data_IF_868284936471
#
_entry.id   IF_868284936471
#
_cell.length_a   1.000
_cell.length_b   1.000
_cell.length_c   1.000
_cell.angle_alpha   90.00
_cell.angle_beta   90.00
_cell.angle_gamma   90.00
#
_symmetry.space_group_name_H-M   'P 1'
#
loop_
_entity.id
_entity.type
_entity.pdbx_description
1 polymer ?
#
# COMPACT_ATOMS: atom_id res chain seq x y z
N UNK A 1 -21.13 26.78 -11.62
CA UNK A 1 -20.43 24.95 -12.30
C UNK A 1 -18.58 25.18 -12.86
N UNK A 2 -18.38 26.62 -13.29
CA UNK A 2 -16.90 26.85 -13.88
C UNK A 2 -15.96 26.33 -12.47
N UNK A 3 -16.22 27.33 -11.86
CA UNK A 3 -14.89 27.26 -10.22
C UNK A 3 -14.72 25.97 -9.92
N UNK A 4 -15.66 25.00 -9.93
CA UNK A 4 -15.70 23.81 -9.14
C UNK A 4 -14.67 23.03 -10.33
N UNK A 5 -14.99 23.38 -11.70
CA UNK A 5 -14.57 22.49 -12.78
C UNK A 5 -13.34 22.98 -12.37
N UNK A 6 -12.87 24.23 -12.73
CA UNK A 6 -11.49 24.32 -12.82
C UNK A 6 -10.67 23.92 -11.61
N UNK A 7 -11.56 24.17 -10.62
CA UNK A 7 -10.63 23.12 -9.61
C UNK A 7 -10.33 21.81 -9.81
N UNK A 8 -11.33 21.32 -10.25
CA UNK A 8 -11.46 20.13 -10.00
C UNK A 8 -10.03 19.15 -11.10
N UNK A 9 -9.97 20.25 -12.41
CA UNK A 9 -9.23 19.98 -13.30
C UNK A 9 -7.30 20.43 -12.97
N UNK A 10 -7.33 21.00 -11.74
CA UNK A 10 -6.42 21.83 -10.98
C UNK A 10 -6.00 20.66 -10.36
N UNK A 11 -6.45 20.11 -9.22
CA UNK A 11 -6.18 19.65 -8.10
C UNK A 11 -6.51 17.91 -8.60
N UNK A 12 -6.92 17.31 -9.49
CA UNK A 12 -7.71 16.37 -9.55
C UNK A 12 -8.43 15.45 -8.35
N UNK A 13 -8.68 14.37 -8.60
CA UNK A 13 -9.06 13.26 -7.33
C UNK A 13 -8.35 13.71 -5.84
N UNK A 14 -8.93 13.35 -4.93
CA UNK A 14 -8.81 13.70 -3.80
C UNK A 14 -8.33 11.63 -3.57
N UNK A 15 -7.69 11.01 -3.88
CA UNK A 15 -7.48 10.02 -3.91
C UNK A 15 -5.49 9.78 -3.73
N UNK A 16 -5.83 9.08 -2.67
CA UNK A 16 -4.42 8.41 -2.28
C UNK A 16 -3.97 7.31 -3.13
N UNK A 17 -3.36 7.07 -4.47
CA UNK A 17 -2.73 6.19 -4.75
C UNK A 17 -1.27 5.94 -4.72
N UNK A 18 -1.04 4.87 -3.57
CA UNK A 18 0.19 4.45 -3.98
C UNK A 18 0.44 2.70 -4.72
N UNK A 19 1.60 3.32 -5.82
CA UNK A 19 2.10 2.01 -6.61
C UNK A 19 2.01 0.60 -5.68
N UNK A 20 1.79 -0.37 -6.07
CA UNK A 20 2.14 -1.82 -5.14
C UNK A 20 3.52 -2.18 -5.91
N UNK A 21 4.66 -1.92 -5.03
CA UNK A 21 5.73 -2.51 -5.55
C UNK A 21 5.52 -3.65 -5.63
N UNK A 22 5.76 -4.76 -6.40
CA UNK A 22 5.96 -6.22 -6.75
C UNK A 22 7.26 -6.84 -5.85
N UNK A 23 7.02 -7.78 -4.68
CA UNK A 23 7.60 -8.38 -3.55
C UNK A 23 9.09 -8.31 -4.41
N UNK A 24 9.09 -8.88 -5.63
CA UNK A 24 10.83 -9.49 -6.56
C UNK A 24 11.16 -7.53 -6.98
N UNK A 25 10.65 -6.63 -7.37
CA UNK A 25 11.24 -5.47 -7.44
C UNK A 25 11.70 -4.80 -6.37
N UNK A 26 11.02 -5.24 -4.78
CA UNK A 26 11.54 -4.63 -3.42
C UNK A 26 12.57 -5.43 -3.17
N UNK A 27 12.78 -6.41 -3.08
CA UNK A 27 13.95 -7.46 -3.01
C UNK A 27 15.01 -7.56 -4.10
N UNK A 28 14.98 -7.17 -5.55
CA UNK A 28 16.04 -6.62 -6.09
C UNK A 28 16.66 -5.65 -5.74
N UNK A 29 15.62 -4.59 -5.33
CA UNK A 29 16.43 -3.23 -4.78
C UNK A 29 17.35 -3.49 -3.52
N UNK A 30 16.50 -4.10 -2.40
CA UNK A 30 17.41 -5.44 -1.52
C UNK A 30 18.58 -5.54 -1.54
N UNK A 31 18.61 -6.56 -2.49
CA UNK A 31 19.73 -7.26 -2.64
C UNK A 31 20.73 -6.65 -3.00
N UNK A 32 20.62 -5.00 -4.45
CA UNK A 32 21.82 -3.74 -4.25
C UNK A 32 21.88 -3.27 -3.24
N UNK A 33 21.66 -3.95 -2.02
CA UNK A 33 22.34 -2.73 -1.09
C UNK A 33 23.86 -3.07 -1.00
N UNK A 34 24.55 -2.12 -0.29
CA UNK A 34 25.88 -2.05 -0.35
C UNK A 34 26.11 -3.81 0.60
N UNK A 35 25.88 -3.78 1.58
CA UNK A 35 25.84 -4.71 3.15
C UNK A 35 25.47 -6.73 1.85
N UNK A 36 24.43 -6.43 1.68
CA UNK A 36 24.08 -7.26 0.46
C UNK A 36 25.10 -7.96 -0.83
N UNK A 37 25.72 -7.17 -1.27
CA UNK A 37 26.71 -7.71 -2.42
C UNK A 37 27.75 -7.76 -2.36
N UNK A 38 28.32 -7.37 -0.75
CA UNK A 38 29.36 -7.78 0.08
C UNK A 38 29.46 -8.89 0.67
N UNK A 39 28.16 -9.35 1.35
CA UNK A 39 27.76 -10.78 1.51
C UNK A 39 27.81 -11.69 0.07
N UNK A 40 27.60 -11.41 -0.92
CA UNK A 40 27.41 -12.33 -1.66
C UNK A 40 28.93 -12.98 -2.24
N UNK A 41 29.52 -11.41 -2.17
CA UNK A 41 31.10 -11.50 -3.33
C UNK A 41 31.95 -12.41 -1.84
N UNK A 42 31.82 -12.20 -0.61
CA UNK A 42 32.44 -12.97 0.78
C UNK A 42 31.96 -14.34 0.61
N UNK A 43 30.62 -14.86 0.42
CA UNK A 43 30.25 -15.83 0.11
C UNK A 43 30.81 -16.67 -1.12
N UNK A 44 30.91 -15.79 -2.41
CA UNK A 44 31.75 -16.37 -3.68
C UNK A 44 32.95 -16.95 -3.49
N UNK A 45 33.66 -16.10 -2.65
CA UNK A 45 35.05 -16.60 -2.09
C UNK A 45 35.59 -17.66 -2.01
N UNK A 46 34.53 -18.12 -0.83
CA UNK A 46 34.69 -19.44 -0.15
C UNK A 46 34.32 -20.15 -0.84
N UNK A 47 33.19 -20.48 -1.97
CA UNK A 47 32.67 -21.39 -2.74
C UNK A 47 34.14 -21.52 -3.44
N UNK A 48 35.05 -20.76 -4.15
CA UNK A 48 36.28 -20.93 -5.11
C UNK A 48 37.15 -21.65 -4.31
N UNK A 49 37.18 -21.84 -2.95
CA UNK A 49 38.18 -22.59 -2.70
C UNK A 49 37.87 -23.54 -1.81
N UNK A 50 37.08 -24.58 -2.97
CA UNK A 50 36.57 -26.05 -2.62
C UNK A 50 35.84 -26.44 -1.51
N UNK A 51 35.37 -25.77 -0.89
CA UNK A 51 34.24 -26.35 0.10
C UNK A 51 32.88 -25.64 -0.55
N UNK A 52 32.38 -26.04 -2.04
CA UNK A 52 31.31 -25.90 -2.45
C UNK A 52 29.79 -26.31 -1.67
N UNK A 53 30.04 -27.68 -0.97
CA UNK A 53 28.83 -28.02 -0.35
C UNK A 53 28.81 -27.26 0.94
N UNK A 54 29.11 -27.04 1.81
CA UNK A 54 29.16 -26.05 2.70
C UNK A 54 28.41 -24.63 2.54
N UNK A 55 29.21 -23.92 1.40
CA UNK A 55 29.19 -22.63 1.12
C UNK A 55 27.72 -22.59 0.16
N UNK A 56 27.50 -23.26 -0.01
CA UNK A 56 25.79 -23.73 -0.79
C UNK A 56 24.78 -23.30 0.41
N UNK A 57 24.96 -23.91 1.23
CA UNK A 57 24.16 -24.22 2.78
C UNK A 57 23.90 -22.95 3.63
N UNK A 58 24.88 -22.21 3.69
CA UNK A 58 25.43 -21.20 4.09
C UNK A 58 25.15 -19.80 2.93
N UNK A 59 24.87 -19.96 1.72
CA UNK A 59 25.03 -18.74 0.96
C UNK A 59 22.90 -18.91 0.68
N UNK A 60 22.17 -20.59 0.49
CA UNK A 60 20.86 -20.47 0.45
C UNK A 60 20.11 -19.31 2.11
N UNK A 61 20.76 -20.16 3.26
CA UNK A 61 20.62 -19.12 4.59
C UNK A 61 20.65 -17.66 4.45
N UNK A 62 22.01 -17.13 3.82
CA UNK A 62 21.80 -15.53 3.92
C UNK A 62 21.09 -15.33 2.61
N UNK A 63 20.32 -15.46 1.82
CA UNK A 63 19.80 -15.33 0.69
C UNK A 63 18.12 -15.40 1.15
N UNK A 64 18.01 -16.40 1.86
CA UNK A 64 16.61 -16.75 2.96
C UNK A 64 16.35 -15.63 3.57
N UNK A 65 17.35 -15.14 4.64
CA UNK A 65 17.63 -14.11 5.26
C UNK A 65 17.73 -12.97 4.80
N UNK A 66 17.72 -12.34 3.50
CA UNK A 66 17.12 -11.09 3.05
C UNK A 66 16.35 -11.18 1.99
N UNK A 67 15.25 -12.10 2.45
CA UNK A 67 14.13 -12.46 1.70
C UNK A 67 13.29 -12.50 2.67
N UNK A 68 13.63 -13.25 4.17
CA UNK A 68 12.71 -12.80 4.80
C UNK A 68 12.51 -11.07 5.25
N UNK A 69 13.72 -10.28 5.16
CA UNK A 69 13.89 -9.04 5.75
C UNK A 69 12.84 -8.22 4.71
N UNK A 70 12.88 -8.29 3.31
CA UNK A 70 12.56 -7.86 2.23
C UNK A 70 10.84 -8.15 2.38
N UNK A 71 10.31 -9.30 2.64
CA UNK A 71 8.97 -9.73 3.02
C UNK A 71 8.49 -8.81 4.45
N UNK A 72 9.33 -8.74 5.43
CA UNK A 72 8.88 -7.69 6.78
C UNK A 72 8.59 -6.40 6.12
N UNK A 73 9.57 -6.10 5.20
CA UNK A 73 9.21 -4.97 5.02
C UNK A 73 8.26 -4.41 4.24
N UNK A 74 7.90 -5.29 3.19
CA UNK A 74 6.80 -5.23 2.01
C UNK A 74 5.16 -5.74 3.25
N UNK A 75 5.35 -6.44 4.26
CA UNK A 75 4.03 -6.60 4.84
C UNK A 75 3.89 -5.72 5.85
N UNK A 76 4.70 -4.96 6.06
CA UNK A 76 4.75 -3.27 7.04
C UNK A 76 4.14 -2.70 5.97
N UNK A 77 4.58 -2.07 4.89
CA UNK A 77 3.78 -1.34 3.48
C UNK A 77 2.51 -1.52 3.36
N UNK A 78 2.18 -2.83 3.43
CA UNK A 78 1.09 -3.77 3.17
C UNK A 78 0.04 -2.74 4.79
N UNK A 79 0.45 -3.06 5.73
CA UNK A 79 -0.43 -3.04 7.22
C UNK A 79 -0.69 -1.43 7.00
N UNK A 80 0.65 -0.34 6.54
CA UNK A 80 0.41 0.69 6.73
C UNK A 80 -0.87 1.08 5.96
N UNK A 81 -1.18 0.54 4.87
CA UNK A 81 -1.87 0.76 3.48
C UNK A 81 -3.99 0.35 4.34
N UNK A 82 -3.20 -0.86 4.52
CA UNK A 82 -4.87 -1.43 5.86
C UNK A 82 -5.41 -0.50 6.95
N UNK A 83 -4.68 0.39 6.75
CA UNK A 83 -5.13 1.52 7.66
C UNK A 83 -5.92 2.94 6.83
N UNK A 84 -5.81 2.99 5.82
CA UNK A 84 -6.35 3.91 4.75
C UNK A 84 -7.32 3.50 4.80
N UNK A 85 -8.37 4.73 5.13
CA UNK A 85 -9.65 4.81 5.27
C UNK A 85 -10.72 4.25 4.01
N UNK A 86 -11.46 3.46 4.00
CA UNK A 86 -12.31 3.11 2.77
C UNK A 86 -13.26 4.60 2.66
N UNK A 87 -13.56 4.89 1.27
CA UNK A 87 -14.35 5.68 0.65
C UNK A 87 -15.64 6.06 1.73
N UNK A 88 -15.91 7.23 2.13
CA UNK A 88 -17.44 7.48 2.41
C UNK A 88 -17.30 8.91 2.19
N UNK A 89 -19.45 8.63 1.84
CA UNK A 89 -19.94 10.04 1.57
C UNK A 89 -19.67 11.26 2.53
N UNK A 90 -19.69 12.27 2.58
CA UNK A 90 -19.54 13.13 3.33
C UNK A 90 -20.73 14.68 2.88
N UNK A 91 -21.21 15.11 3.79
CA UNK A 91 -21.88 16.39 2.97
C UNK A 91 -21.15 17.82 3.14
N UNK A 92 -21.11 18.26 1.93
CA UNK A 92 -20.34 19.34 1.36
C UNK A 92 -20.88 20.44 0.93
N UNK A 93 -20.77 21.74 1.04
CA UNK A 93 -21.59 22.79 0.98
C UNK A 93 -21.05 23.38 -0.37
N UNK A 94 -21.72 23.69 -0.93
CA UNK A 94 -21.16 23.81 -2.66
C UNK A 94 -22.41 24.90 -3.13
N UNK A 95 -22.01 26.04 -3.54
CA UNK A 95 -23.29 27.12 -4.44
C UNK A 95 -24.58 27.14 -3.50
N UNK A 96 -24.21 27.54 -2.36
CA UNK A 96 -25.23 27.64 -0.88
C UNK A 96 -26.44 26.39 -0.89
N UNK A 97 -26.33 25.21 -1.21
CA UNK A 97 -26.56 24.19 -0.71
C UNK A 97 -25.95 22.87 -0.22
N UNK A 98 -26.63 21.94 0.82
CA UNK A 98 -25.98 20.87 1.39
C UNK A 98 -25.81 19.99 -0.22
N UNK A 99 -24.92 19.12 -0.03
CA UNK A 99 -24.60 18.21 -1.18
C UNK A 99 -23.91 16.91 -0.63
N UNK A 100 -24.64 15.65 -0.82
CA UNK A 100 -23.94 14.56 -0.71
C UNK A 100 -22.60 14.01 -1.38
N UNK A 101 -21.25 14.04 -1.34
CA UNK A 101 -20.85 13.73 -2.06
C UNK A 101 -19.91 12.68 -1.71
N UNK A 102 -18.56 12.33 -2.63
CA UNK A 102 -18.01 10.97 -1.95
C UNK A 102 -16.56 11.70 -1.94
N UNK A 103 -16.04 11.37 -0.52
CA UNK A 103 -14.52 12.39 0.02
C UNK A 103 -13.75 11.96 -1.09
N UNK A 104 -13.68 11.36 -2.17
CA UNK A 104 -12.88 11.30 -3.54
C UNK A 104 -12.67 12.27 -4.51
N UNK A 105 -14.10 13.11 -4.40
CA UNK A 105 -14.60 14.56 -4.84
C UNK A 105 -13.69 15.93 -4.25
N UNK A 106 -13.52 15.64 -3.24
CA UNK A 106 -13.07 16.66 -2.04
C UNK A 106 -12.24 17.58 -2.79
N UNK A 107 -12.45 19.07 -3.04
CA UNK A 107 -11.47 19.81 -3.63
C UNK A 107 -10.99 20.87 -2.14
N UNK A 108 -9.79 21.16 -2.35
CA UNK A 108 -8.90 22.35 -1.72
C UNK A 108 -10.23 23.79 -1.49
N UNK A 109 -10.74 24.15 -0.24
CA UNK A 109 -11.69 25.18 0.14
C UNK A 109 -13.28 24.50 0.43
N UNK A 110 -13.77 23.61 0.26
CA UNK A 110 -14.43 23.12 0.46
C UNK A 110 -15.01 22.76 2.02
N UNK A 111 -16.47 22.93 2.44
CA UNK A 111 -16.65 22.98 3.57
C UNK A 111 -17.51 21.83 3.87
N UNK A 112 -16.77 21.27 4.72
CA UNK A 112 -17.51 20.08 5.25
C UNK A 112 -17.96 19.38 6.66
N UNK A 113 -19.65 18.86 6.21
CA UNK A 113 -19.87 18.99 7.77
C UNK A 113 -19.63 17.03 8.29
N UNK A 114 -19.22 17.33 9.59
CA UNK A 114 -17.90 16.55 9.84
C UNK A 114 -19.40 16.02 11.16
N UNK A 115 -19.89 15.16 10.96
CA UNK A 115 -20.55 14.55 11.95
C UNK A 115 -20.39 13.30 12.93
N UNK A 116 -20.26 13.18 14.01
CA UNK A 116 -19.55 11.95 14.74
C UNK A 116 -20.26 10.12 13.95
N UNK A 117 -19.10 9.81 13.19
CA UNK A 117 -19.45 8.52 12.76
C UNK A 117 -20.45 7.55 13.70
N UNK A 118 -22.02 7.33 12.75
CA UNK A 118 -23.04 6.52 13.68
C UNK A 118 -22.45 5.09 13.02
N UNK A 119 -22.51 4.40 14.08
CA UNK A 119 -21.93 2.97 14.03
C UNK A 119 -22.51 2.66 13.00
N UNK A 120 -22.19 1.91 11.77
CA UNK A 120 -22.14 0.93 10.86
C UNK A 120 -23.06 -0.12 11.02
N UNK A 121 -24.13 -0.18 11.19
CA UNK A 121 -24.74 -1.37 10.96
C UNK A 121 -24.43 -2.04 9.45
N UNK A 122 -24.00 -3.38 10.09
CA UNK A 122 -23.47 -4.35 9.07
C UNK A 122 -25.09 -4.32 8.43
N UNK A 123 -25.06 -4.31 7.13
CA UNK A 123 -25.96 -5.32 6.60
C UNK A 123 -25.11 -6.19 5.91
N UNK A 124 -25.83 -7.39 6.78
CA UNK A 124 -26.00 -9.08 6.31
C UNK A 124 -26.48 -8.84 5.07
N UNK A 125 -25.69 -9.08 3.78
CA UNK A 125 -25.93 -9.68 2.13
C UNK A 125 -25.37 -11.21 2.28
N UNK A 126 -25.81 -11.72 3.14
CA UNK A 126 -25.71 -13.34 3.07
C UNK A 126 -26.48 -13.65 3.57
N UNK A 127 -27.82 -14.09 2.83
CA UNK A 127 -28.81 -14.85 3.05
C UNK A 127 -29.73 -14.66 2.10
N UNK A 128 -29.46 -15.26 0.67
CA UNK A 128 -30.37 -15.71 -0.40
C UNK A 128 -29.53 -16.65 -1.28
N UNK A 129 -28.45 -17.88 -0.72
CA UNK A 129 -28.01 -18.63 -1.75
C UNK A 129 -28.21 -20.41 -1.43
N UNK A 130 -28.72 -20.34 -0.06
CA UNK A 130 -29.02 -21.66 0.34
C UNK A 130 -30.50 -22.33 0.48
N UNK A 131 -31.20 -22.14 0.07
CA UNK A 131 -32.44 -22.60 -0.45
C UNK A 131 -33.51 -22.70 -1.91
N UNK A 132 -32.40 -23.45 -2.94
CA UNK A 132 -33.36 -24.46 -3.57
C UNK A 132 -32.23 -25.36 -4.24
#
# INVERSE_FOLDING_TARGET
DGEVETAQDRFGTNVFELPRPTFWQLYQKQLLSPLAIFQFFCTALWMLDTYWKYTCFTLMSVLGFEASTAFQRLKSMATLRGMSTKSFSVNVYRKGKWQERAIEELLPGDIMSIVAKKPEAKEDSEETKAEK
#
